data_IF_915298703680
#
_entry.id   IF_915298703680
#
_cell.length_a   1.000
_cell.length_b   1.000
_cell.length_c   1.000
_cell.angle_alpha   90.00
_cell.angle_beta   90.00
_cell.angle_gamma   90.00
#
_symmetry.space_group_name_H-M   'P 1'
#
loop_
_entity.id
_entity.type
_entity.pdbx_description
1 polymer ?
#
# COMPACT_ATOMS: atom_id res chain seq x y z
N UNK A 1 -14.13 -0.93 -5.39
CA UNK A 1 -14.84 -0.81 -6.51
C UNK A 1 -13.45 -2.11 -7.02
N UNK A 2 -12.55 -1.69 -7.03
CA UNK A 2 -11.49 -2.27 -7.72
C UNK A 2 -11.30 -4.00 -6.61
N UNK A 3 -11.36 -4.04 -5.93
CA UNK A 3 -11.78 -5.50 -4.58
C UNK A 3 -12.81 -6.07 -4.99
N UNK A 4 -13.96 -5.35 -5.51
CA UNK A 4 -15.07 -6.22 -6.28
C UNK A 4 -14.84 -6.66 -7.83
N UNK A 5 -14.14 -6.21 -7.94
CA UNK A 5 -14.14 -6.85 -9.70
C UNK A 5 -13.03 -7.85 -9.21
N UNK A 6 -12.06 -7.55 -8.72
CA UNK A 6 -11.05 -8.84 -8.07
C UNK A 6 -11.84 -10.33 -7.63
N UNK A 7 -12.60 -9.94 -7.05
CA UNK A 7 -13.51 -10.79 -6.00
C UNK A 7 -14.65 -11.25 -7.50
N UNK A 8 -15.05 -11.15 -8.12
CA UNK A 8 -16.20 -11.13 -9.36
C UNK A 8 -14.99 -12.19 -9.84
N UNK A 9 -13.49 -11.54 -10.29
CA UNK A 9 -12.80 -12.94 -11.34
C UNK A 9 -12.05 -13.83 -10.57
N UNK A 10 -12.59 -13.89 -9.26
CA UNK A 10 -11.89 -14.60 -8.26
C UNK A 10 -12.76 -15.79 -8.68
N UNK A 11 -14.09 -15.77 -8.10
CA UNK A 11 -15.67 -16.23 -8.74
C UNK A 11 -15.64 -16.97 -10.21
N UNK A 12 -15.56 -16.21 -10.53
CA UNK A 12 -15.59 -16.94 -12.74
C UNK A 12 -14.32 -18.61 -12.39
N UNK A 13 -13.49 -18.26 -11.70
CA UNK A 13 -12.17 -18.63 -12.19
C UNK A 13 -11.93 -19.51 -10.99
N UNK A 14 -12.59 -20.00 -10.48
CA UNK A 14 -13.25 -21.01 -9.07
C UNK A 14 -12.85 -22.26 -10.14
N UNK A 15 -11.40 -23.28 -9.00
CA UNK A 15 -11.87 -24.42 -10.00
C UNK A 15 -12.51 -25.58 -9.81
N UNK A 16 -13.76 -25.11 -8.46
CA UNK A 16 -14.63 -26.36 -8.77
C UNK A 16 -15.97 -26.11 -9.66
N UNK A 17 -16.12 -24.56 -10.06
CA UNK A 17 -16.96 -24.70 -11.49
C UNK A 17 -16.40 -25.70 -12.50
N UNK A 18 -14.92 -25.51 -12.53
CA UNK A 18 -14.57 -26.47 -13.57
C UNK A 18 -14.49 -27.66 -13.86
N UNK A 19 -13.91 -28.12 -12.73
CA UNK A 19 -14.69 -29.88 -11.98
C UNK A 19 -15.57 -30.17 -11.82
N UNK A 20 -16.82 -29.81 -11.47
CA UNK A 20 -18.06 -29.76 -11.68
C UNK A 20 -18.50 -31.37 -12.58
N UNK A 21 -18.41 -31.37 -13.97
CA UNK A 21 -18.35 -32.50 -15.17
C UNK A 21 -17.69 -33.52 -14.63
N UNK A 22 -16.54 -33.70 -13.72
CA UNK A 22 -15.56 -34.81 -13.67
C UNK A 22 -15.82 -35.47 -12.32
N UNK A 23 -17.46 -35.23 -11.53
CA UNK A 23 -17.37 -35.27 -10.53
C UNK A 23 -17.68 -37.07 -10.04
N UNK A 24 -17.55 -37.80 -11.11
CA UNK A 24 -17.05 -39.33 -10.96
C UNK A 24 -16.05 -40.34 -12.07
N UNK A 25 -15.13 -39.24 -11.64
CA UNK A 25 -13.45 -40.08 -12.39
C UNK A 25 -12.95 -40.49 -11.45
N UNK A 26 -12.71 -41.87 -11.90
CA UNK A 26 -11.20 -42.58 -11.02
C UNK A 26 -9.64 -41.78 -10.77
N UNK A 27 -9.99 -40.86 -9.85
CA UNK A 27 -8.53 -39.82 -9.73
C UNK A 27 -8.45 -39.59 -8.03
N UNK A 28 -7.28 -39.85 -7.20
CA UNK A 28 -7.28 -39.20 -5.81
C UNK A 28 -8.01 -38.05 -5.53
N UNK A 29 -9.23 -37.89 -4.63
CA UNK A 29 -9.90 -37.00 -4.02
C UNK A 29 -11.49 -36.95 -5.13
N UNK A 30 -11.76 -37.73 -5.63
CA UNK A 30 -12.97 -37.82 -6.55
C UNK A 30 -14.37 -37.89 -5.97
N UNK A 31 -14.81 -36.62 -5.52
CA UNK A 31 -16.15 -36.26 -4.76
C UNK A 31 -16.76 -34.74 -5.03
N UNK A 32 -17.64 -34.52 -4.85
CA UNK A 32 -18.65 -33.39 -4.27
C UNK A 32 -17.61 -32.39 -3.86
N UNK A 33 -17.09 -30.81 -4.80
CA UNK A 33 -16.36 -30.42 -4.36
C UNK A 33 -14.52 -30.59 -4.67
N UNK A 34 -14.23 -31.43 -5.33
CA UNK A 34 -13.01 -31.78 -6.26
C UNK A 34 -12.49 -30.70 -6.36
N UNK A 35 -10.90 -30.30 -5.99
CA UNK A 35 -10.47 -29.21 -6.53
C UNK A 35 -9.12 -29.98 -7.72
N UNK A 36 -9.20 -31.66 -7.80
CA UNK A 36 -7.86 -32.03 -8.70
C UNK A 36 -8.23 -32.40 -9.43
N UNK A 37 -8.81 -31.57 -10.40
CA UNK A 37 -9.03 -32.18 -11.74
C UNK A 37 -8.20 -31.58 -13.01
N UNK A 38 -7.76 -32.50 -14.10
CA UNK A 38 -7.11 -32.18 -15.43
C UNK A 38 -7.52 -30.63 -15.64
N UNK A 39 -8.29 -30.24 -16.01
CA UNK A 39 -9.10 -28.95 -16.68
C UNK A 39 -9.22 -27.97 -15.13
N UNK A 40 -9.02 -28.20 -14.17
CA UNK A 40 -9.06 -27.11 -12.83
C UNK A 40 -8.00 -26.68 -12.74
N UNK A 41 -6.59 -27.86 -12.99
CA UNK A 41 -5.20 -27.09 -12.89
C UNK A 41 -4.39 -25.67 -13.40
N UNK A 42 -5.17 -26.02 -14.60
CA UNK A 42 -4.82 -24.70 -14.98
C UNK A 42 -4.94 -23.22 -14.49
N UNK A 43 -6.79 -23.51 -13.96
CA UNK A 43 -7.65 -22.32 -13.26
C UNK A 43 -6.95 -22.26 -11.75
N UNK A 44 -6.56 -22.70 -11.04
CA UNK A 44 -5.79 -22.96 -10.13
C UNK A 44 -4.33 -21.75 -9.91
N UNK A 45 -3.67 -22.03 -10.67
CA UNK A 45 -2.57 -20.37 -11.05
C UNK A 45 -3.36 -19.23 -11.07
N UNK A 46 -3.92 -19.54 -11.90
CA UNK A 46 -4.83 -17.80 -12.21
C UNK A 46 -5.63 -17.33 -10.82
N UNK A 47 -6.33 -18.16 -10.43
CA UNK A 47 -7.01 -18.36 -8.98
C UNK A 47 -5.94 -17.71 -7.87
N UNK A 48 -5.24 -18.52 -7.79
CA UNK A 48 -3.62 -18.13 -6.39
C UNK A 48 -3.65 -16.43 -6.73
N UNK A 49 -2.99 -16.32 -7.84
CA UNK A 49 -2.53 -14.57 -8.36
C UNK A 49 -3.90 -13.97 -7.97
N UNK A 50 -5.18 -14.35 -8.40
CA UNK A 50 -6.00 -13.06 -7.93
C UNK A 50 -6.29 -12.99 -6.98
N UNK A 51 -6.50 -14.43 -6.11
CA UNK A 51 -6.36 -14.42 -4.34
C UNK A 51 -5.64 -13.67 -3.64
N UNK A 52 -3.76 -13.96 -3.89
CA UNK A 52 -3.23 -13.24 -3.67
C UNK A 52 -3.11 -11.65 -3.31
N UNK A 53 -3.51 -10.99 -5.14
CA UNK A 53 -3.66 -9.57 -4.86
C UNK A 53 -5.10 -8.85 -4.16
N UNK A 54 -5.93 -9.97 -4.07
CA UNK A 54 -7.38 -9.67 -3.46
C UNK A 54 -7.43 -9.35 -1.78
N UNK A 55 -6.30 -10.62 -1.25
CA UNK A 55 -6.11 -10.51 0.29
C UNK A 55 -4.68 -9.00 0.34
N UNK A 56 -4.09 -8.76 -0.61
CA UNK A 56 -2.76 -7.56 -0.61
C UNK A 56 -3.92 -6.47 -0.70
N UNK A 57 -5.29 -6.10 -1.83
CA UNK A 57 -6.11 -4.99 -1.56
C UNK A 57 -6.73 -4.91 -0.02
N UNK A 58 -7.13 -5.91 0.33
CA UNK A 58 -8.06 -6.37 1.64
C UNK A 58 -6.99 -5.68 2.48
N UNK A 59 -5.88 -6.49 2.45
CA UNK A 59 -4.65 -5.47 3.63
C UNK A 59 -4.94 -4.23 3.81
N UNK A 60 -4.76 -3.46 2.18
CA UNK A 60 -4.50 -2.33 2.04
C UNK A 60 -5.96 -1.15 2.80
N UNK A 61 -7.04 -2.07 2.37
CA UNK A 61 -8.06 -1.40 3.23
C UNK A 61 -8.18 -1.43 4.63
N UNK A 62 -7.26 -2.58 5.29
CA UNK A 62 -7.11 -2.44 6.45
C UNK A 62 -6.82 -0.89 7.42
N UNK A 63 -5.70 -0.37 6.26
CA UNK A 63 -5.19 0.93 6.72
C UNK A 63 -6.14 2.13 6.93
N UNK A 64 -7.65 1.90 5.86
CA UNK A 64 -8.49 2.92 6.21
C UNK A 64 -8.95 2.93 8.12
N UNK A 65 -9.14 1.89 8.31
CA UNK A 65 -9.61 1.63 9.96
C UNK A 65 -8.03 2.52 10.63
N UNK A 66 -7.15 2.77 10.58
CA UNK A 66 -6.46 3.97 10.83
C UNK A 66 -6.96 5.37 11.19
N UNK A 67 -8.02 5.64 10.82
CA UNK A 67 -8.85 6.73 10.81
C UNK A 67 -9.50 6.66 12.50
N UNK A 68 -9.82 5.79 13.10
CA UNK A 68 -10.20 5.53 14.59
C UNK A 68 -9.24 5.81 15.67
N UNK A 69 -7.78 6.10 14.74
CA UNK A 69 -6.52 6.34 15.70
C UNK A 69 -6.34 8.13 15.14
N UNK A 70 -6.14 9.22 15.95
CA UNK A 70 -5.68 10.11 15.42
C UNK A 70 -3.79 10.14 14.61
N UNK A 71 -3.29 9.70 15.53
CA UNK A 71 -2.02 9.41 15.59
C UNK A 71 -1.84 8.80 14.39
N UNK A 72 -2.41 7.47 14.12
CA UNK A 72 -2.03 6.98 13.27
C UNK A 72 -2.80 6.89 12.14
N UNK A 73 -3.71 7.75 11.96
CA UNK A 73 -4.19 8.63 10.77
C UNK A 73 -3.37 9.48 10.08
N UNK A 74 -2.86 9.96 10.87
CA UNK A 74 -1.83 11.32 10.53
C UNK A 74 -0.78 10.56 9.85
N UNK A 75 -0.42 9.29 10.42
CA UNK A 75 0.80 8.63 9.79
C UNK A 75 0.83 8.09 8.75
N UNK A 76 -0.06 7.78 8.60
CA UNK A 76 -0.75 6.91 7.13
C UNK A 76 -1.23 7.82 5.93
N UNK A 77 -1.30 9.21 6.15
CA UNK A 77 -1.17 10.47 5.42
C UNK A 77 0.04 11.08 5.15
N UNK A 78 0.74 11.08 6.23
CA UNK A 78 2.03 11.09 5.54
C UNK A 78 2.72 10.06 4.71
N UNK A 79 2.92 8.84 5.12
CA UNK A 79 3.25 7.71 4.51
C UNK A 79 2.94 7.88 2.71
N UNK A 80 1.68 8.17 3.08
CA UNK A 80 1.10 8.05 1.51
C UNK A 80 1.72 9.97 0.67
N UNK A 81 1.80 10.78 1.60
CA UNK A 81 2.57 11.99 0.68
C UNK A 81 4.07 11.79 0.35
N UNK A 82 4.72 11.31 1.34
CA UNK A 82 5.95 10.59 1.17
C UNK A 82 6.77 9.79 -0.20
N UNK A 83 5.07 8.79 -0.16
CA UNK A 83 5.55 7.65 -1.62
C UNK A 83 5.70 8.67 -2.72
N UNK A 84 5.40 9.44 -2.94
CA UNK A 84 6.03 10.38 -4.35
C UNK A 84 6.92 10.85 -4.39
N UNK A 85 7.73 11.09 -3.37
CA UNK A 85 8.69 11.60 -3.08
C UNK A 85 9.61 10.15 -3.43
N UNK A 86 9.18 9.31 -2.85
CA UNK A 86 10.03 8.09 -3.10
C UNK A 86 10.01 7.44 -4.31
N UNK A 87 8.94 8.09 -5.20
CA UNK A 87 8.45 7.52 -6.79
C UNK A 87 9.59 8.28 -7.52
N UNK A 88 9.73 9.38 -7.32
CA UNK A 88 10.36 10.29 -8.03
C UNK A 88 11.96 9.81 -7.45
N UNK A 89 12.53 9.29 -7.05
CA UNK A 89 13.82 8.35 -6.10
C UNK A 89 13.71 7.49 -7.23
N UNK A 90 12.87 6.71 -7.20
CA UNK A 90 13.43 5.02 -7.71
C UNK A 90 13.59 5.20 -9.38
N UNK A 91 12.38 6.18 -9.82
CA UNK A 91 12.79 6.97 -11.29
C UNK A 91 14.05 7.25 -11.75
N UNK A 92 14.68 8.25 -10.82
CA UNK A 92 15.78 8.53 -10.86
C UNK A 92 17.15 7.08 -11.13
N UNK A 93 16.70 6.81 -10.26
CA UNK A 93 17.47 5.42 -9.54
C UNK A 93 17.64 4.61 -10.78
N UNK A 94 16.25 4.21 -11.69
CA UNK A 94 16.38 3.20 -12.71
C UNK A 94 16.71 3.84 -14.04
N UNK A 95 16.79 4.98 -14.00
CA UNK A 95 17.51 5.72 -15.19
C UNK A 95 19.05 5.56 -15.04
N UNK A 96 19.42 5.66 -14.04
CA UNK A 96 21.01 5.86 -13.56
C UNK A 96 21.50 4.57 -13.87
N UNK A 97 20.67 3.32 -13.11
CA UNK A 97 20.76 2.13 -13.63
C UNK A 97 20.66 1.82 -15.11
N UNK A 98 20.07 2.13 -15.43
CA UNK A 98 19.81 1.68 -16.83
C UNK A 98 21.06 2.47 -18.03
N UNK A 99 21.35 3.66 -17.59
CA UNK A 99 22.88 4.30 -18.07
C UNK A 99 23.56 3.33 -18.19
N UNK A 100 23.73 3.19 -16.79
CA UNK A 100 25.19 3.12 -16.71
C UNK A 100 25.21 1.13 -16.89
N UNK A 101 24.20 0.49 -16.96
CA UNK A 101 24.25 -1.16 -17.96
C UNK A 101 24.44 -0.99 -19.59
N UNK A 102 23.55 0.32 -19.70
CA UNK A 102 24.51 -0.02 -21.04
C UNK A 102 25.83 0.58 -21.07
N UNK A 103 26.62 1.39 -20.61
CA UNK A 103 27.65 1.78 -20.43
C UNK A 103 28.77 0.33 -20.49
N UNK A 104 28.02 -0.36 -19.80
CA UNK A 104 28.34 -1.67 -18.84
C UNK A 104 28.83 -2.44 -20.31
N UNK A 105 27.47 -2.79 -20.66
CA UNK A 105 26.99 -3.77 -21.70
C UNK A 105 27.75 -3.17 -22.94
N UNK A 106 28.70 -2.09 -23.09
CA UNK A 106 29.33 -1.60 -24.85
C UNK A 106 30.68 -2.06 -23.93
N UNK A 107 31.12 -1.81 -22.83
CA UNK A 107 32.85 -1.72 -22.41
C UNK A 107 32.66 -3.77 -22.43
N UNK A 108 32.17 -4.18 -21.60
CA UNK A 108 32.45 -5.55 -21.83
C UNK A 108 31.17 -6.83 -22.56
N UNK A 109 32.05 -7.56 -23.13
CA UNK A 109 31.14 -8.81 -23.43
C UNK A 109 31.12 -10.14 -22.87
N UNK A 110 32.53 -10.46 -22.17
CA UNK A 110 32.85 -11.61 -21.72
C UNK A 110 32.40 -12.24 -20.60
N UNK A 111 31.88 -11.39 -19.57
CA UNK A 111 31.18 -11.50 -18.23
C UNK A 111 29.81 -12.26 -18.35
N UNK A 112 29.70 -13.56 -17.64
CA UNK A 112 28.09 -14.08 -17.84
C UNK A 112 26.70 -12.73 -16.86
N UNK A 113 27.28 -12.06 -15.84
CA UNK A 113 26.84 -11.42 -15.14
C UNK A 113 26.27 -10.11 -15.59
N UNK A 114 26.88 -9.47 -16.62
CA UNK A 114 26.57 -8.49 -17.51
C UNK A 114 26.71 -8.44 -19.39
N UNK A 115 26.05 -10.09 -19.58
CA UNK A 115 25.72 -10.51 -20.85
C UNK A 115 24.55 -9.72 -21.42
N UNK A 116 24.37 -8.54 -21.98
CA UNK A 116 22.82 -7.71 -22.25
C UNK A 116 22.47 -6.84 -21.22
N UNK A 117 21.82 -6.13 -21.65
CA UNK A 117 21.11 -5.14 -20.91
C UNK A 117 20.39 -5.39 -19.52
N UNK A 118 19.60 -6.10 -20.10
CA UNK A 118 18.90 -7.05 -18.93
C UNK A 118 19.21 -7.42 -17.61
N UNK A 119 20.28 -8.28 -18.00
CA UNK A 119 21.37 -8.91 -16.53
C UNK A 119 22.38 -8.13 -15.61
N UNK A 120 22.29 -6.88 -16.44
CA UNK A 120 23.43 -5.94 -16.19
C UNK A 120 22.66 -4.76 -15.51
N UNK A 121 21.24 -4.97 -15.87
CA UNK A 121 20.65 -3.92 -15.08
C UNK A 121 19.78 -4.38 -14.05
N UNK A 122 20.15 -5.90 -13.98
CA UNK A 122 19.45 -6.83 -13.23
C UNK A 122 20.70 -6.68 -11.73
N UNK A 123 21.51 -7.15 -12.26
CA UNK A 123 23.32 -7.28 -11.41
C UNK A 123 23.22 -6.04 -11.01
N UNK A 124 23.23 -4.60 -11.53
CA UNK A 124 23.21 -3.47 -11.00
C UNK A 124 22.32 -2.95 -9.82
N UNK A 125 20.53 -3.13 -10.11
CA UNK A 125 20.08 -3.05 -8.89
C UNK A 125 19.94 -3.97 -7.73
N UNK A 126 20.74 -5.51 -8.29
CA UNK A 126 20.84 -5.98 -6.87
C UNK A 126 22.02 -5.51 -5.66
N UNK A 127 23.16 -4.85 -6.83
CA UNK A 127 24.66 -4.25 -6.36
C UNK A 127 24.14 -3.05 -5.53
N UNK A 128 22.66 -2.44 -5.59
CA UNK A 128 21.94 -0.89 -5.06
C UNK A 128 21.50 -1.69 -3.75
N UNK A 129 20.79 -2.86 -4.02
CA UNK A 129 20.16 -3.35 -2.25
C UNK A 129 21.11 -4.12 -1.80
N UNK A 130 22.50 -4.30 -2.14
CA UNK A 130 23.21 -4.96 -1.36
C UNK A 130 23.03 -6.40 -1.10
N UNK A 131 22.30 -7.00 -2.41
CA UNK A 131 22.19 -8.25 -2.21
C UNK A 131 23.21 -9.23 -3.81
N UNK A 132 24.07 -8.51 -3.81
CA UNK A 132 25.23 -9.39 -4.70
C UNK A 132 26.01 -9.92 -4.29
N UNK A 133 26.03 -11.38 -4.31
CA UNK A 133 26.78 -12.53 -4.18
C UNK A 133 28.43 -12.02 -4.38
N UNK A 134 28.90 -12.13 -3.05
CA UNK A 134 30.04 -11.72 -3.24
C UNK A 134 31.42 -12.86 -4.35
N UNK A 135 30.78 -13.83 -4.43
CA UNK A 135 31.56 -14.55 -5.26
C UNK A 135 31.93 -13.93 -6.51
N UNK A 136 30.88 -13.58 -7.50
CA UNK A 136 30.76 -13.09 -8.64
C UNK A 136 31.80 -11.54 -8.97
N UNK A 137 31.54 -11.04 -7.19
CA UNK A 137 32.89 -10.20 -7.54
C UNK A 137 34.18 -10.34 -7.86
N UNK A 138 34.68 -11.68 -7.61
CA UNK A 138 35.99 -12.16 -7.80
C UNK A 138 36.40 -12.13 -9.52
N UNK A 139 35.01 -12.53 -10.59
CA UNK A 139 35.38 -12.01 -11.81
C UNK A 139 35.82 -10.84 -11.57
N UNK A 140 34.86 -9.97 -11.42
CA UNK A 140 35.04 -8.56 -12.16
C UNK A 140 36.09 -8.24 -12.00
N UNK A 141 36.58 -8.58 -11.36
CA UNK A 141 37.95 -8.20 -10.82
C UNK A 141 39.33 -8.11 -12.07
N UNK A 142 38.95 -8.84 -12.92
CA UNK A 142 39.97 -9.19 -13.99
C UNK A 142 39.68 -8.00 -15.29
N UNK A 143 38.52 -7.43 -15.44
CA UNK A 143 37.74 -6.67 -16.42
C UNK A 143 38.08 -5.14 -15.23
N UNK A 144 39.50 -4.21 -15.53
CA UNK A 144 39.23 -3.36 -14.24
C UNK A 144 38.58 -2.27 -14.97
N UNK A 145 38.54 -2.31 -16.76
CA UNK A 145 36.93 -1.30 -16.84
C UNK A 145 36.38 -1.16 -16.43
N UNK A 146 35.09 -2.73 -16.15
CA UNK A 146 34.14 -2.71 -15.71
C UNK A 146 33.78 -2.30 -14.47
N UNK A 147 34.84 -2.83 -13.30
CA UNK A 147 35.62 -3.11 -11.98
C UNK A 147 35.20 -1.28 -11.50
N UNK A 148 35.90 0.11 -12.38
CA UNK A 148 35.82 1.73 -12.28
C UNK A 148 34.18 1.54 -12.39
N UNK A 149 33.47 1.12 -13.59
CA UNK A 149 32.14 1.70 -13.61
C UNK A 149 31.42 1.52 -12.64
N UNK A 150 31.61 0.03 -11.83
CA UNK A 150 30.37 -0.54 -11.36
C UNK A 150 30.99 0.89 -9.70
N UNK A 151 32.04 0.53 -9.67
CA UNK A 151 32.25 1.25 -8.27
C UNK A 151 32.07 2.82 -7.99
N UNK A 152 32.26 3.49 -9.31
CA UNK A 152 31.70 4.97 -9.44
C UNK A 152 30.23 4.96 -9.22
N UNK A 153 29.23 4.14 -9.95
CA UNK A 153 27.75 3.80 -9.27
C UNK A 153 27.75 3.39 -8.46
N UNK A 154 28.58 2.55 -7.66
CA UNK A 154 28.10 1.98 -6.34
C UNK A 154 28.07 3.32 -5.06
N UNK A 155 29.25 4.24 -5.58
CA UNK A 155 29.39 6.00 -4.68
C UNK A 155 28.26 6.27 -5.08
N UNK A 156 27.81 6.49 -6.55
CA UNK A 156 26.71 7.53 -6.60
C UNK A 156 25.23 7.33 -5.76
N UNK A 157 25.32 5.59 -5.94
CA UNK A 157 23.95 5.24 -5.55
C UNK A 157 24.05 5.60 -4.02
N UNK A 158 25.14 4.38 -3.43
CA UNK A 158 24.82 4.61 -2.02
C UNK A 158 25.49 5.35 -1.00
N UNK A 159 26.36 5.99 -1.55
CA UNK A 159 27.03 7.41 -0.53
C UNK A 159 26.24 8.97 -0.95
N UNK A 160 25.48 9.09 -2.27
CA UNK A 160 24.98 10.50 -2.77
C UNK A 160 23.48 10.24 -2.47
N UNK A 161 22.75 9.25 -3.78
CA UNK A 161 21.18 9.04 -3.69
C UNK A 161 21.00 8.54 -2.45
N UNK A 162 21.30 7.48 -2.06
CA UNK A 162 20.22 7.15 -0.32
C UNK A 162 20.49 7.84 0.95
N UNK A 163 21.80 8.78 0.72
CA UNK A 163 21.96 9.54 1.85
C UNK A 163 20.64 10.67 1.65
N UNK A 164 20.93 11.35 0.66
CA UNK A 164 20.60 12.12 -0.04
C UNK A 164 18.42 11.99 -0.24
N UNK A 165 18.15 10.49 -0.50
CA UNK A 165 16.93 10.29 0.05
C UNK A 165 16.20 10.48 1.09
N UNK A 166 17.03 9.97 2.46
CA UNK A 166 17.09 9.89 3.54
C UNK A 166 16.94 11.41 4.35
N UNK A 167 18.17 12.17 4.14
CA UNK A 167 18.08 13.81 4.15
C UNK A 167 16.23 13.87 3.54
N UNK A 168 16.04 13.93 2.63
CA UNK A 168 14.60 14.74 1.60
C UNK A 168 13.60 14.37 2.98
N UNK A 169 13.79 12.93 2.94
CA UNK A 169 12.20 12.23 3.56
C UNK A 169 12.16 12.69 5.02
N UNK A 170 13.38 12.98 5.65
CA UNK A 170 13.28 13.58 6.61
C UNK A 170 12.69 15.19 7.06
N UNK A 171 13.11 15.54 5.81
CA UNK A 171 12.98 17.21 5.64
C UNK A 171 11.73 17.14 5.55
N UNK A 172 10.96 16.43 4.16
CA UNK A 172 9.88 15.96 4.28
C UNK A 172 9.02 15.93 5.35
N UNK A 173 9.41 14.86 6.32
CA UNK A 173 8.11 14.11 7.25
C UNK A 173 8.09 15.55 8.22
N UNK A 174 8.85 16.48 8.32
CA UNK A 174 9.00 17.20 9.92
C UNK A 174 8.02 18.81 9.25
N UNK A 175 8.09 18.99 7.78
CA UNK A 175 7.61 20.15 7.23
C UNK A 175 6.14 19.68 7.35
N UNK A 176 5.92 18.21 6.51
CA UNK A 176 3.86 17.71 6.46
C UNK A 176 3.24 17.57 7.41
N UNK A 177 4.15 16.71 8.72
CA UNK A 177 3.92 16.21 9.80
C UNK A 177 2.49 16.70 10.55
N UNK A 178 3.09 18.69 10.85
CA UNK A 178 2.08 19.20 11.61
C UNK A 178 0.70 19.16 10.94
N UNK A 179 0.67 19.82 9.48
CA UNK A 179 -0.08 19.89 8.36
C UNK A 179 -1.30 18.50 7.96
N UNK A 180 -0.49 17.68 8.08
CA UNK A 180 -1.49 16.41 8.18
C UNK A 180 -2.34 15.60 9.73
N UNK A 181 -2.19 16.25 10.40
CA UNK A 181 -2.93 15.83 11.66
C UNK A 181 -3.86 17.01 11.46
N UNK A 182 -4.46 17.88 10.91
CA UNK A 182 -5.15 19.04 10.38
C UNK A 182 -6.20 18.22 9.35
N UNK A 183 -5.39 17.86 8.17
CA UNK A 183 -6.03 17.24 7.03
C UNK A 183 -6.67 15.92 7.98
N UNK A 184 -6.16 15.31 9.24
CA UNK A 184 -6.17 14.04 9.71
C UNK A 184 -7.99 14.13 10.44
N UNK A 185 -8.21 15.88 11.04
CA UNK A 185 -9.05 16.02 11.43
C UNK A 185 -10.41 16.22 10.46
N UNK A 186 -10.17 16.60 9.99
CA UNK A 186 -11.14 17.04 9.13
C UNK A 186 -11.39 15.84 7.97
N UNK A 187 -10.73 14.50 7.51
CA UNK A 187 -11.30 13.34 7.01
C UNK A 187 -11.96 12.54 8.24
N UNK A 188 -11.76 12.80 8.97
CA UNK A 188 -12.89 12.48 10.32
C UNK A 188 -14.04 12.72 10.24
N UNK A 189 -14.36 14.36 10.16
CA UNK A 189 -15.32 15.00 10.40
C UNK A 189 -16.32 14.73 9.01
N UNK A 190 -15.13 14.47 8.31
CA UNK A 190 -16.23 14.17 6.75
C UNK A 190 -17.08 12.48 7.05
N UNK A 191 -16.13 12.02 7.47
CA UNK A 191 -16.46 10.52 7.81
C UNK A 191 -17.43 10.63 8.74
N UNK A 192 -17.61 11.21 9.80
CA UNK A 192 -18.85 11.40 11.07
C UNK A 192 -20.35 11.70 10.25
N UNK A 193 -19.62 13.17 9.73
CA UNK A 193 -20.59 13.40 8.74
C UNK A 193 -21.57 12.88 7.45
N UNK A 194 -20.87 12.26 7.03
CA UNK A 194 -21.21 10.72 5.74
C UNK A 194 -22.21 9.23 6.62
N UNK A 195 -21.43 9.14 7.91
CA UNK A 195 -21.91 8.82 8.49
C UNK A 195 -23.57 8.66 9.22
N UNK A 196 -23.51 9.93 10.06
CA UNK A 196 -24.52 10.36 10.10
C UNK A 196 -25.29 10.72 9.17
N UNK A 197 -25.47 11.18 8.13
CA UNK A 197 -26.28 10.60 6.82
C UNK A 197 -27.22 9.42 6.49
N UNK A 198 -26.19 8.37 6.62
CA UNK A 198 -26.51 6.89 6.49
C UNK A 198 -27.53 6.80 7.53
N UNK A 199 -27.95 7.28 8.74
CA UNK A 199 -28.45 6.86 9.97
C UNK A 199 -30.21 7.00 10.00
N UNK A 200 -30.86 5.87 10.10
CA UNK A 200 -32.00 6.46 9.89
C UNK A 200 -33.18 7.50 10.43
N UNK A 201 -33.47 7.83 10.24
CA UNK A 201 -34.39 8.77 11.00
C UNK A 201 -35.30 8.26 12.01
N UNK A 202 -35.85 6.81 12.29
CA UNK A 202 -36.19 6.36 13.60
C UNK A 202 -35.18 6.55 15.05
N UNK A 203 -33.85 6.29 14.40
CA UNK A 203 -32.77 6.07 15.36
C UNK A 203 -32.27 7.56 15.53
N UNK A 204 -32.21 8.35 14.64
CA UNK A 204 -31.93 9.77 14.71
C UNK A 204 -33.13 10.43 15.82
N UNK A 205 -34.36 10.31 15.69
CA UNK A 205 -34.92 10.68 16.50
C UNK A 205 -35.05 10.31 17.83
N UNK A 206 -34.67 8.76 18.07
CA UNK A 206 -34.23 8.16 19.66
C UNK A 206 -33.32 8.71 20.10
N UNK A 207 -32.54 8.93 19.65
CA UNK A 207 -31.24 9.67 20.13
C UNK A 207 -31.72 11.04 20.30
N UNK A 208 -32.22 11.74 19.61
CA UNK A 208 -32.63 13.12 20.27
C UNK A 208 -33.52 13.26 21.40
N UNK A 209 -34.33 12.00 21.63
CA UNK A 209 -35.54 11.79 22.54
C UNK A 209 -34.91 11.42 23.71
N UNK A 210 -33.63 10.93 23.99
CA UNK A 210 -32.60 10.43 24.97
C UNK A 210 -31.58 11.42 25.07
N UNK A 211 -31.58 12.24 24.68
CA UNK A 211 -30.81 13.61 25.13
C UNK A 211 -31.53 14.68 26.21
N UNK A 212 -33.08 14.07 26.51
CA UNK A 212 -33.80 15.42 27.31
C UNK A 212 -33.61 16.58 26.93
N UNK A 213 -33.64 17.10 25.80
CA UNK A 213 -33.63 18.40 25.36
C UNK A 213 -34.73 19.39 26.13
N UNK A 214 -35.61 18.67 26.13
CA UNK A 214 -37.23 19.25 27.26
C UNK A 214 -36.78 19.46 28.45
N UNK A 215 -35.70 18.68 29.28
CA UNK A 215 -35.43 19.21 30.32
C UNK A 215 -34.98 20.27 30.96
N UNK A 216 -35.20 20.57 31.92
CA UNK A 216 -34.11 21.97 32.28
C UNK A 216 -32.34 21.23 32.67
N UNK A 217 -31.95 21.84 32.14
CA UNK A 217 -30.24 21.62 32.72
C UNK A 217 -29.68 21.80 34.17
N UNK A 218 -29.23 20.66 34.47
CA UNK A 218 -28.81 20.74 36.10
C UNK A 218 -27.41 21.18 35.47
N UNK A 219 -28.07 22.44 36.32
CA UNK A 219 -26.53 23.16 37.23
C UNK A 219 -25.49 22.61 37.97
N UNK A 220 -24.23 22.51 37.69
CA UNK A 220 -23.88 21.62 38.82
C UNK A 220 -22.91 22.66 39.53
N UNK A 221 -22.14 22.57 40.72
CA UNK A 221 -21.51 23.75 41.42
C UNK A 221 -20.21 24.09 40.42
N UNK A 222 -19.96 23.49 39.48
CA UNK A 222 -18.53 24.43 38.20
C UNK A 222 -19.44 24.36 37.10
N UNK A 223 -20.39 24.78 36.69
CA UNK A 223 -20.59 25.36 35.73
C UNK A 223 -21.08 26.65 35.51
N UNK A 224 -20.62 27.47 34.55
CA UNK A 224 -20.77 28.87 34.66
C UNK A 224 -21.55 29.00 33.87
N UNK A 225 -22.46 29.81 33.87
CA UNK A 225 -23.88 30.45 33.49
C UNK A 225 -25.16 30.80 33.86
N UNK A 226 -26.04 30.96 33.29
CA UNK A 226 -27.68 30.78 33.82
C UNK A 226 -28.27 29.50 34.40
N UNK A 227 -29.09 29.13 35.57
CA UNK A 227 -29.13 27.98 36.09
C UNK A 227 -30.52 27.44 35.49
N UNK A 228 -31.07 26.19 35.14
CA UNK A 228 -32.46 26.56 34.44
C UNK A 228 -32.50 26.53 33.51
N UNK A 229 -31.39 26.94 32.15
CA UNK A 229 -31.89 26.73 30.92
C UNK A 229 -32.67 25.93 30.15
N UNK A 230 -33.53 26.00 29.42
CA UNK A 230 -34.45 24.68 28.76
C UNK A 230 -33.94 25.28 27.07
N UNK A 231 -33.25 24.39 26.25
CA UNK A 231 -33.12 24.14 24.89
C UNK A 231 -34.35 24.62 24.32
N UNK A 232 -34.86 25.64 23.45
CA UNK A 232 -35.43 26.23 22.52
C UNK A 232 -34.86 25.79 21.30
N UNK A 233 -36.27 24.99 19.84
CA UNK A 233 -35.67 24.89 18.71
C UNK A 233 -36.01 26.35 18.13
N UNK A 234 -35.20 26.93 17.48
CA UNK A 234 -34.88 28.36 16.85
C UNK A 234 -35.41 27.61 15.27
N UNK A 235 -36.62 28.36 14.44
CA UNK A 235 -36.72 28.71 13.16
C UNK A 235 -35.61 28.96 12.47
N UNK A 236 -34.73 27.85 11.63
CA UNK A 236 -34.12 27.67 11.05
C UNK A 236 -34.93 28.60 9.61
N UNK A 237 -34.16 29.92 9.49
CA UNK A 237 -34.83 31.03 8.57
C UNK A 237 -33.90 30.93 7.06
#
# INVERSE_FOLDING_TARGET
>A
MLLLWMLIFMCIQEPIWWCIPDTYGDYPGSGLFNTACAAGQQHKEVYAAFSCAAMLLYCVLILDLSIVSMRISAFVLVCGRVVAEVGLFLMAAIFLILAFALGISALDRQSPSFEGIGNAAFSLFAMTLGLYPSENLGELKDAVGVLITVSVFTILIAIFLLNLLVAQLNQAYQLIFPDMQGYARLNRASVIVSTVDQVSQRRWSRFLESLNLDERLEFNEGDVGLAGGIQVMEPSW
#
